data_IF_095383483771
#
_entry.id   IF_095383483771
#
_cell.length_a   1.000
_cell.length_b   1.000
_cell.length_c   1.000
_cell.angle_alpha   90.00
_cell.angle_beta   90.00
_cell.angle_gamma   90.00
#
_symmetry.space_group_name_H-M   'P 1'
#
loop_
_entity.id
_entity.type
_entity.pdbx_description
1 polymer ?
#
# COMPACT_ATOMS: atom_id res chain seq x y z
N UNK A 1 -17.02 22.57 -1.75
CA UNK A 1 -15.75 22.02 -1.44
C UNK A 1 -14.60 20.78 -2.60
N UNK A 2 -13.93 20.98 -2.44
CA UNK A 2 -13.04 19.76 -2.71
C UNK A 2 -12.93 18.76 -1.97
N UNK A 3 -13.30 17.38 -1.93
CA UNK A 3 -13.31 16.68 -0.95
C UNK A 3 -12.25 16.26 -0.51
N UNK A 4 -11.47 16.84 0.39
CA UNK A 4 -10.40 16.37 1.52
C UNK A 4 -10.54 14.91 2.17
N UNK A 5 -11.62 14.51 2.26
CA UNK A 5 -12.10 13.08 2.83
C UNK A 5 -11.74 12.11 2.74
N UNK A 6 -12.02 12.40 0.90
CA UNK A 6 -11.02 11.20 0.25
C UNK A 6 -9.76 11.29 0.36
N UNK A 7 -8.82 12.00 0.12
CA UNK A 7 -7.23 11.72 0.73
C UNK A 7 -7.38 11.07 2.49
N UNK A 8 -7.78 11.84 3.00
CA UNK A 8 -7.70 11.18 4.35
C UNK A 8 -8.23 10.13 4.41
N UNK A 9 -9.12 9.31 3.71
CA UNK A 9 -9.69 7.72 3.78
C UNK A 9 -8.78 7.02 3.41
N UNK A 10 -8.06 7.58 2.01
CA UNK A 10 -7.18 6.76 1.76
C UNK A 10 -5.75 6.78 2.04
N UNK A 11 -5.40 7.94 3.05
CA UNK A 11 -4.43 7.95 3.56
C UNK A 11 -4.28 6.97 4.88
N UNK A 12 -5.74 6.63 5.84
CA UNK A 12 -6.04 5.85 6.56
C UNK A 12 -6.19 4.46 6.36
N UNK A 13 -6.85 3.93 5.34
CA UNK A 13 -6.61 2.61 4.87
C UNK A 13 -5.10 2.29 4.58
N UNK A 14 -4.16 3.36 4.31
CA UNK A 14 -2.63 2.85 3.43
C UNK A 14 -2.12 2.42 4.67
N UNK A 15 -2.07 2.94 5.70
CA UNK A 15 -1.53 3.36 6.94
C UNK A 15 -1.75 2.07 7.40
N UNK A 16 -3.35 1.55 7.83
CA UNK A 16 -3.60 0.50 8.53
C UNK A 16 -3.19 -0.85 7.60
N UNK A 17 -3.07 -0.65 6.62
CA UNK A 17 -2.51 -1.52 5.73
C UNK A 17 -1.40 -1.93 5.83
N UNK A 18 -0.10 -1.35 6.48
CA UNK A 18 0.88 -1.38 6.70
C UNK A 18 1.98 -0.31 5.69
N UNK A 19 1.41 0.66 5.19
CA UNK A 19 1.85 0.93 3.66
C UNK A 19 3.23 2.06 3.96
N UNK A 20 3.03 2.14 5.80
CA UNK A 20 4.95 2.79 6.61
C UNK A 20 5.87 1.51 6.04
N UNK A 21 5.86 0.03 5.84
CA UNK A 21 6.69 -1.24 5.73
C UNK A 21 6.62 -0.90 3.79
N UNK A 22 5.61 -1.13 3.44
CA UNK A 22 5.61 -1.56 1.70
C UNK A 22 5.43 -0.47 1.01
N UNK A 23 5.00 0.17 1.05
CA UNK A 23 4.90 1.76 0.65
C UNK A 23 5.32 3.11 0.91
N UNK A 24 6.26 3.42 1.78
CA UNK A 24 6.63 4.38 2.49
C UNK A 24 6.96 5.94 1.67
N UNK A 25 7.39 5.45 0.64
CA UNK A 25 7.70 6.88 -0.03
C UNK A 25 6.52 7.44 -0.83
N UNK A 26 5.47 6.39 -1.45
CA UNK A 26 3.57 6.69 -1.42
C UNK A 26 2.83 7.76 -0.46
N UNK A 27 3.44 6.57 0.64
CA UNK A 27 2.58 7.32 2.44
C UNK A 27 3.71 8.72 2.59
N UNK A 28 4.23 9.15 2.28
CA UNK A 28 5.02 10.21 2.63
C UNK A 28 4.46 11.41 1.58
N UNK A 29 4.81 11.15 0.29
CA UNK A 29 3.96 11.88 -0.45
C UNK A 29 2.39 12.28 -0.47
N UNK A 30 1.61 11.15 0.11
CA UNK A 30 0.03 11.47 0.13
C UNK A 30 -0.14 12.36 1.24
N UNK A 31 0.91 12.14 2.52
CA UNK A 31 0.78 12.92 3.90
C UNK A 31 1.14 14.50 3.32
N UNK A 32 2.82 14.69 2.74
CA UNK A 32 2.83 15.75 2.27
C UNK A 32 2.07 16.88 1.38
N UNK A 33 1.18 15.98 0.27
CA UNK A 33 0.36 16.83 0.01
C UNK A 33 -0.62 17.13 0.74
N UNK A 34 -1.04 16.20 1.38
CA UNK A 34 -2.73 16.88 2.15
C UNK A 34 -2.40 18.25 3.20
N UNK A 35 -1.15 17.91 3.77
CA UNK A 35 -0.55 19.31 4.19
C UNK A 35 -0.40 20.31 3.41
N UNK A 36 0.25 20.04 2.26
CA UNK A 36 0.44 21.34 1.56
C UNK A 36 -1.56 22.00 0.94
N UNK A 37 -2.29 21.00 0.92
CA UNK A 37 -3.63 21.21 0.71
C UNK A 37 -4.03 22.20 1.79
N UNK A 38 -3.80 21.46 3.03
CA UNK A 38 -4.48 22.11 3.71
C UNK A 38 -3.97 23.94 4.03
N UNK A 39 -2.59 23.87 3.89
CA UNK A 39 -2.15 25.24 3.57
C UNK A 39 -2.69 26.45 2.57
N UNK A 40 -3.17 25.55 1.59
CA UNK A 40 -3.67 25.93 -0.04
C UNK A 40 -4.94 26.72 0.66
N UNK A 41 -5.62 25.87 1.24
CA UNK A 41 -6.76 26.00 1.63
C UNK A 41 -7.00 27.49 2.68
N UNK A 42 -5.91 27.11 3.54
CA UNK A 42 -6.45 28.35 3.82
C UNK A 42 -5.82 29.62 3.65
N UNK A 43 -5.04 29.73 2.60
CA UNK A 43 -4.51 30.61 1.77
C UNK A 43 -5.52 31.01 0.55
N UNK A 44 -6.74 30.49 0.45
CA UNK A 44 -7.72 30.61 -0.31
C UNK A 44 -7.28 30.57 -1.65
N UNK A 45 -6.44 29.46 -1.62
CA UNK A 45 -6.24 29.53 -3.17
C UNK A 45 -7.11 27.78 -3.41
N UNK A 46 -7.75 27.98 -3.83
CA UNK A 46 -8.95 26.67 -4.56
C UNK A 46 -8.79 25.87 -4.79
N UNK A 47 -7.43 26.25 -5.99
CA UNK A 47 -7.11 25.41 -7.22
C UNK A 47 -5.85 24.98 -6.58
N UNK A 48 -5.03 25.75 -6.03
CA UNK A 48 -3.49 24.56 -5.31
C UNK A 48 -4.44 23.30 -4.90
N UNK A 49 -5.05 24.08 -3.63
CA UNK A 49 -6.15 22.99 -3.28
C UNK A 49 -6.46 21.66 -3.22
N UNK A 50 -7.10 22.02 -4.65
CA UNK A 50 -7.52 20.81 -5.75
C UNK A 50 -6.58 19.97 -6.26
N UNK A 51 -5.66 20.45 -6.97
CA UNK A 51 -4.79 19.67 -7.40
C UNK A 51 -3.59 18.56 -6.25
N UNK A 52 -3.56 19.54 -5.07
CA UNK A 52 -2.79 18.75 -3.93
C UNK A 52 -3.83 17.63 -3.25
N UNK A 53 -5.05 17.62 -3.01
CA UNK A 53 -5.94 16.53 -2.84
C UNK A 53 -5.83 15.42 -3.64
N UNK A 54 -6.44 16.10 -5.11
CA UNK A 54 -6.40 15.20 -5.94
C UNK A 54 -5.05 13.87 -6.04
N UNK A 55 -3.97 14.59 -6.06
CA UNK A 55 -3.04 13.81 -5.83
C UNK A 55 -2.59 13.30 -4.81
N UNK A 56 -2.76 13.86 -3.33
CA UNK A 56 -3.29 12.94 -2.16
C UNK A 56 -3.68 11.80 -2.14
N UNK A 57 -4.81 12.00 -2.44
CA UNK A 57 -5.65 11.04 -2.81
C UNK A 57 -5.02 9.51 -3.84
N UNK A 58 -4.78 10.03 -5.25
CA UNK A 58 -3.94 9.04 -5.82
C UNK A 58 -2.40 8.46 -5.16
N UNK A 59 -2.13 9.12 -4.14
CA UNK A 59 -0.50 8.46 -3.60
C UNK A 59 -1.41 7.79 -2.52
N UNK A 60 -2.38 7.97 -2.07
CA UNK A 60 -3.06 7.38 -1.12
C UNK A 60 -3.37 5.49 -1.23
N UNK A 61 -4.18 6.01 -2.64
CA UNK A 61 -4.32 4.61 -3.21
C UNK A 61 -3.50 4.14 -3.51
N UNK A 62 -2.52 4.08 -4.21
CA UNK A 62 -1.15 3.78 -4.74
C UNK A 62 -0.65 3.06 -3.48
N UNK A 63 -0.26 3.44 -1.96
CA UNK A 63 0.30 3.15 -0.94
C UNK A 63 -0.65 1.98 -0.41
N UNK A 64 -1.81 2.14 -0.65
CA UNK A 64 -2.53 0.91 -0.01
C UNK A 64 -2.73 -0.32 -0.68
N UNK A 65 -2.40 -0.26 -2.20
CA UNK A 65 -2.55 -1.32 -3.18
C UNK A 65 -0.99 -1.80 -2.57
N UNK A 66 0.13 -1.00 -2.99
CA UNK A 66 1.58 -1.36 -2.45
C UNK A 66 1.66 -2.26 -1.26
N UNK A 67 0.97 -1.83 0.19
CA UNK A 67 0.38 -2.52 1.25
C UNK A 67 -0.25 -3.50 1.38
N UNK A 68 -1.01 -4.23 0.37
CA UNK A 68 -1.94 -5.15 -0.21
C UNK A 68 -0.94 -6.00 -0.36
N UNK A 69 -0.06 -5.64 -2.01
CA UNK A 69 0.75 -6.43 -2.36
C UNK A 69 2.02 -7.10 -1.89
N UNK A 70 2.39 -6.47 -0.52
CA UNK A 70 3.15 -6.47 0.25
C UNK A 70 3.18 -7.61 1.42
N UNK A 71 1.62 -7.52 1.68
CA UNK A 71 1.17 -8.63 2.46
C UNK A 71 0.72 -9.92 1.77
N UNK A 72 0.65 -9.83 0.86
CA UNK A 72 0.16 -11.18 0.11
C UNK A 72 1.40 -11.72 -0.24
N UNK A 73 2.38 -11.42 -0.86
CA UNK A 73 3.87 -11.98 -0.79
C UNK A 73 4.13 -12.04 0.39
N UNK A 74 4.46 -11.84 1.32
CA UNK A 74 4.82 -12.49 2.27
C UNK A 74 4.22 -13.90 3.19
N UNK A 75 2.71 -13.07 2.77
CA UNK A 75 1.89 -14.37 3.29
C UNK A 75 1.90 -15.85 2.51
N UNK A 76 2.68 -15.63 1.22
CA UNK A 76 2.43 -16.78 -0.24
C UNK A 76 3.88 -17.42 0.08
N UNK A 77 4.73 -16.18 1.04
CA UNK A 77 6.59 -17.00 1.28
C UNK A 77 6.17 -17.69 2.47
N UNK A 78 5.19 -17.33 3.14
CA UNK A 78 5.62 -17.80 4.40
C UNK A 78 4.73 -19.39 4.14
N UNK A 79 3.67 -19.28 3.35
CA UNK A 79 2.79 -20.56 3.07
C UNK A 79 4.06 -21.99 2.11
N UNK A 80 4.63 -21.36 1.82
CA UNK A 80 5.22 -22.34 1.18
C UNK A 80 6.61 -22.39 1.86
N UNK A 81 7.54 -21.76 2.48
CA UNK A 81 7.87 -22.17 3.36
C UNK A 81 7.62 -23.32 4.56
N UNK A 82 5.88 -23.02 4.90
CA UNK A 82 5.68 -24.32 5.37
C UNK A 82 5.58 -25.48 4.22
N UNK A 83 4.68 -25.17 4.01
CA UNK A 83 4.68 -26.81 2.92
C UNK A 83 5.96 -27.50 2.68
N UNK A 84 7.46 -26.47 2.48
CA UNK A 84 8.63 -27.52 2.03
C UNK A 84 9.04 -27.98 3.41
N UNK A 85 8.65 -27.40 4.97
CA UNK A 85 8.96 -27.99 6.16
C UNK A 85 8.36 -29.03 5.74
N UNK A 86 6.84 -29.19 5.82
CA UNK A 86 5.71 -30.84 5.72
C UNK A 86 6.24 -31.44 4.99
N UNK A 87 6.57 -31.49 3.35
CA UNK A 87 7.26 -32.15 2.68
C UNK A 87 8.50 -32.66 3.37
N UNK A 88 9.51 -31.87 3.95
CA UNK A 88 10.63 -32.58 4.65
C UNK A 88 10.58 -33.79 5.75
N UNK A 89 9.45 -33.26 6.19
CA UNK A 89 8.56 -34.24 7.73
C UNK A 89 8.11 -35.11 7.10
N UNK A 90 7.12 -35.00 6.42
CA UNK A 90 6.79 -36.39 5.50
C UNK A 90 7.66 -37.08 4.95
N UNK A 91 9.09 -37.20 4.80
CA UNK A 91 9.94 -37.52 3.95
C UNK A 91 9.46 -37.43 2.39
N UNK A 92 8.54 -36.95 1.87
CA UNK A 92 8.49 -36.80 0.66
C UNK A 92 9.09 -36.03 -0.08
N UNK A 93 9.73 -37.31 -0.92
CA UNK A 93 10.83 -37.06 -1.33
C UNK A 93 9.86 -35.98 -2.97
N UNK A 94 11.11 -34.63 -3.86
CA UNK A 94 10.15 -34.02 -4.96
C UNK A 94 9.74 -35.13 -5.78
N UNK A 95 8.34 -35.10 -6.38
CA UNK A 95 8.41 -36.20 -7.16
C UNK A 95 9.23 -36.36 -8.68
N UNK A 96 9.61 -37.19 -8.53
CA UNK A 96 10.94 -37.21 -9.71
C UNK A 96 10.30 -37.22 -10.96
N UNK A 97 9.70 -36.92 -11.81
CA UNK A 97 9.03 -37.11 -13.33
C UNK A 97 8.02 -36.26 -13.94
N UNK A 98 8.30 -35.11 -14.36
CA UNK A 98 7.27 -34.71 -15.62
C UNK A 98 8.33 -34.09 -16.30
N UNK A 99 9.21 -35.14 -17.06
CA UNK A 99 9.45 -35.12 -18.50
C UNK A 99 8.61 -35.39 -19.47
N UNK A 100 7.73 -34.31 -20.44
CA UNK A 100 7.89 -34.87 -21.89
C UNK A 100 9.11 -35.06 -22.64
#
# INVERSE_FOLDING_TARGET
MPDVDGAVRALALATESGAATYAPLELRFATEQLDQARAAIAGGDAKQARLLIDRAAANGDLALAKARLGRVREDSRAKAAQIAELKARLGVAPAAGERP
#
